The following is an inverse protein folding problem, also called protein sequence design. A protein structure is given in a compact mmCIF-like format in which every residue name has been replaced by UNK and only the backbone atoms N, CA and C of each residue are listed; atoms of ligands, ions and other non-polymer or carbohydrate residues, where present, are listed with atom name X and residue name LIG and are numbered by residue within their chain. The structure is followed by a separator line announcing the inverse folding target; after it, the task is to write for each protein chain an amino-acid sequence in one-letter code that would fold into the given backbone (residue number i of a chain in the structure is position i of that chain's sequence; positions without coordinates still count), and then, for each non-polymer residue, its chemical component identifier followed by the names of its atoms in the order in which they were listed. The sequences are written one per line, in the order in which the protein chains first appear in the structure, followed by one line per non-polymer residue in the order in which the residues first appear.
data_IF_666109854663
#
_entry.id   IF_666109854663
#
_cell.length_a   1.000
_cell.length_b   1.000
_cell.length_c   1.000
_cell.angle_alpha   90.00
_cell.angle_beta   90.00
_cell.angle_gamma   90.00
#
_symmetry.space_group_name_H-M   'P 1'
#
loop_
_entity.id
_entity.type
_entity.pdbx_description
1 polymer ?
#
# COMPACT_ATOMS: atom_id res chain seq x y z
N UNK A 1 3.65 -19.49 -8.03
CA UNK A 1 2.89 -18.53 -8.94
C UNK A 1 3.81 -17.19 -8.75
N UNK A 2 3.96 -16.69 -9.83
CA UNK A 2 4.94 -15.17 -9.44
C UNK A 2 4.06 -13.95 -9.75
N UNK A 3 3.28 -13.49 -8.96
CA UNK A 3 2.22 -12.86 -8.85
C UNK A 3 2.69 -11.17 -9.22
N UNK A 4 3.96 -11.36 -8.90
CA UNK A 4 4.66 -9.82 -9.22
C UNK A 4 5.15 -9.55 -10.64
N UNK A 5 4.71 -10.40 -11.47
CA UNK A 5 4.97 -10.25 -12.85
C UNK A 5 4.06 -8.80 -13.76
N UNK A 6 4.24 -8.17 -14.60
CA UNK A 6 3.70 -7.11 -15.18
C UNK A 6 2.24 -7.21 -15.89
N UNK A 7 2.07 -8.72 -16.47
CA UNK A 7 0.83 -9.66 -16.81
C UNK A 7 0.02 -9.80 -16.11
N UNK A 8 0.25 -9.74 -14.26
CA UNK A 8 -0.82 -9.57 -13.56
C UNK A 8 -0.83 -8.53 -12.48
N UNK A 9 0.09 -7.54 -12.84
CA UNK A 9 -0.13 -6.11 -11.98
C UNK A 9 -0.70 -5.29 -12.83
N UNK A 10 -0.30 -5.50 -14.36
CA UNK A 10 -0.75 -4.16 -14.97
C UNK A 10 -2.52 -4.29 -15.12
N UNK A 11 -2.98 -5.25 -15.11
CA UNK A 11 -4.99 -4.95 -15.45
C UNK A 11 -5.01 -4.36 -14.08
N UNK A 12 -4.48 -5.00 -12.93
CA UNK A 12 -5.33 -4.31 -11.86
C UNK A 12 -4.87 -2.97 -11.01
N UNK A 13 -3.68 -2.66 -11.84
CA UNK A 13 -3.23 -0.86 -11.58
C UNK A 13 -4.18 0.02 -12.78
N UNK A 14 -4.58 -0.58 -14.05
CA UNK A 14 -5.29 -0.18 -14.86
C UNK A 14 -6.87 0.43 -14.23
N UNK A 15 -7.14 -0.41 -13.27
CA UNK A 15 -8.86 -0.61 -12.81
C UNK A 15 -8.78 0.09 -11.73
N UNK A 16 -7.39 0.35 -10.99
CA UNK A 16 -7.77 0.70 -9.48
C UNK A 16 -7.37 1.78 -9.64
N UNK A 17 -6.73 2.43 -10.82
CA UNK A 17 -6.04 3.92 -10.38
C UNK A 17 -6.55 4.53 -11.65
N UNK A 18 -6.56 5.42 -11.78
CA UNK A 18 -7.22 6.86 -12.75
C UNK A 18 -6.25 6.54 -13.33
N UNK A 19 -6.37 6.83 -15.16
CA UNK A 19 -5.06 7.38 -15.69
C UNK A 19 -4.96 9.10 -15.82
N UNK A 20 -3.90 9.32 -15.81
CA UNK A 20 -3.19 10.38 -15.82
C UNK A 20 -2.48 10.28 -14.35
N UNK A 21 -3.03 10.07 -13.22
CA UNK A 21 -1.86 9.72 -12.34
C UNK A 21 -0.89 10.11 -11.79
N UNK A 22 -0.50 10.29 -11.11
CA UNK A 22 1.14 10.33 -10.23
C UNK A 22 1.10 9.32 -9.72
N UNK A 23 2.28 8.43 -10.24
CA UNK A 23 2.41 7.13 -9.92
C UNK A 23 4.21 6.79 -9.68
N UNK A 24 4.31 6.77 -7.89
CA UNK A 24 5.32 6.38 -7.41
C UNK A 24 5.70 4.77 -7.16
N UNK A 25 6.80 4.19 -7.45
CA UNK A 25 7.11 3.07 -7.15
C UNK A 25 8.58 2.72 -7.17
N UNK A 26 9.16 1.75 -7.00
CA UNK A 26 10.61 1.47 -7.06
C UNK A 26 10.63 0.98 -8.49
N UNK A 27 11.69 0.45 -8.16
CA UNK A 27 12.44 0.11 -9.89
C UNK A 27 12.59 -1.70 -10.30
N UNK A 28 11.31 -2.04 -9.83
CA UNK A 28 11.03 -3.06 -10.43
C UNK A 28 10.27 -3.25 -11.55
N UNK A 29 11.19 -4.09 -12.58
CA UNK A 29 11.04 -4.09 -13.99
C UNK A 29 9.44 -4.36 -14.34
N UNK A 30 7.98 -5.16 -13.14
CA UNK A 30 7.32 -5.11 -13.46
C UNK A 30 6.54 -3.93 -14.40
N UNK A 31 6.48 -2.42 -13.40
CA UNK A 31 6.42 -1.40 -13.45
C UNK A 31 6.77 -0.59 -14.74
N UNK A 32 7.82 -0.88 -15.64
CA UNK A 32 8.11 -0.38 -16.76
C UNK A 32 7.02 -0.23 -17.69
N UNK A 33 6.09 -1.11 -17.58
CA UNK A 33 4.80 -0.82 -18.47
C UNK A 33 4.03 0.69 -18.05
N UNK A 34 4.08 1.03 -16.68
CA UNK A 34 3.49 2.41 -16.74
C UNK A 34 4.06 3.90 -17.34
N UNK A 35 5.25 3.36 -17.52
CA UNK A 35 5.95 4.99 -18.50
C UNK A 35 5.34 5.35 -19.98
N UNK A 36 4.69 3.67 -20.26
CA UNK A 36 3.57 3.84 -21.84
C UNK A 36 2.26 4.25 -21.34
N UNK A 37 1.72 3.76 -20.61
CA UNK A 37 0.19 3.48 -20.40
C UNK A 37 -0.42 4.89 -19.62
N UNK A 38 0.21 6.08 -19.90
CA UNK A 38 -0.66 7.23 -19.79
C UNK A 38 -0.68 7.28 -18.29
N UNK A 39 0.32 7.46 -17.23
CA UNK A 39 0.41 7.47 -16.29
C UNK A 39 2.29 8.69 -16.01
N UNK A 40 2.16 8.93 -14.90
CA UNK A 40 2.85 10.11 -14.78
C UNK A 40 3.74 9.29 -13.58
N UNK A 41 5.13 8.24 -14.37
CA UNK A 41 5.22 7.54 -13.64
C UNK A 41 6.88 7.80 -12.97
N UNK A 42 6.74 7.75 -11.29
CA UNK A 42 8.38 8.26 -11.07
C UNK A 42 8.84 6.99 -10.18
N UNK A 43 9.60 6.64 -10.76
CA UNK A 43 10.96 5.64 -9.95
C UNK A 43 11.15 5.90 -8.79
N UNK A 44 11.96 5.54 -7.70
CA UNK A 44 12.47 5.38 -6.52
C UNK A 44 13.27 4.35 -6.23
N UNK A 45 14.71 4.67 -6.83
CA UNK A 45 15.55 3.52 -5.99
C UNK A 45 16.22 3.26 -5.35
N UNK A 46 15.50 2.71 -4.03
CA UNK A 46 16.17 2.31 -2.76
C UNK A 46 17.92 2.20 -2.86
N UNK A 47 18.17 1.42 -3.40
CA UNK A 47 20.03 1.51 -3.70
C UNK A 47 20.46 2.65 -3.97
N UNK A 48 20.08 3.44 -4.52
CA UNK A 48 20.74 4.77 -4.80
C UNK A 48 20.53 6.08 -3.77
N UNK A 49 19.03 6.47 -3.64
CA UNK A 49 18.15 7.04 -2.98
C UNK A 49 17.57 7.21 -1.82
N UNK A 50 17.33 7.58 -0.99
CA UNK A 50 16.15 6.69 -0.09
C UNK A 50 14.75 7.58 0.00
N UNK A 51 15.56 8.99 -1.13
CA UNK A 51 13.85 9.59 -0.89
C UNK A 51 14.77 10.50 -2.65
N UNK A 52 13.57 11.17 -3.43
CA UNK A 52 13.59 12.34 -4.81
C UNK A 52 12.48 13.54 -4.07
N UNK A 53 13.32 14.79 -3.42
CA UNK A 53 12.80 15.57 -2.73
C UNK A 53 12.30 15.29 -1.67
N UNK A 54 10.52 15.50 -1.71
CA UNK A 54 9.25 14.62 -1.14
C UNK A 54 9.01 13.80 -1.39
N UNK A 55 9.18 13.64 -2.75
CA UNK A 55 8.77 11.65 -3.78
C UNK A 55 9.47 10.63 -2.50
N UNK A 56 8.96 9.68 -2.03
CA UNK A 56 8.95 8.50 -1.39
C UNK A 56 8.16 7.15 -1.03
N UNK A 57 8.86 6.50 -1.31
CA UNK A 57 7.69 5.23 -1.05
C UNK A 57 7.61 4.49 0.55
N UNK A 58 8.76 5.22 1.26
CA UNK A 58 8.50 4.94 2.77
C UNK A 58 7.27 4.62 3.27
N UNK A 59 6.41 5.37 2.87
CA UNK A 59 5.09 4.98 3.94
C UNK A 59 4.69 4.09 3.30
N UNK A 60 4.84 3.56 2.76
CA UNK A 60 3.73 2.11 2.08
C UNK A 60 4.57 0.96 2.53
N UNK A 61 5.96 1.09 2.14
CA UNK A 61 6.70 -0.07 2.92
C UNK A 61 7.15 0.06 4.71
N UNK A 62 6.30 1.11 5.06
CA UNK A 62 6.92 1.04 6.79
C UNK A 62 5.20 0.82 6.93
N UNK A 63 4.42 0.98 6.28
CA UNK A 63 2.83 0.68 6.48
C UNK A 63 2.67 -1.40 6.32
N UNK A 64 3.57 -1.46 5.62
CA UNK A 64 3.24 -3.11 5.11
C UNK A 64 4.75 -4.08 5.93
N UNK A 65 5.45 -3.27 6.96
CA UNK A 65 6.49 -3.53 8.20
C UNK A 65 5.98 -3.72 9.16
N UNK A 66 4.87 -2.73 9.34
CA UNK A 66 3.83 -3.09 10.82
C UNK A 66 2.97 -4.15 10.52
N UNK A 67 2.34 -3.88 9.73
CA UNK A 67 1.49 -4.63 8.92
C UNK A 67 1.38 -6.26 9.08
N UNK A 68 2.56 -6.49 8.58
CA UNK A 68 3.09 -7.88 8.26
C UNK A 68 3.29 -8.41 10.27
N UNK A 69 4.05 -7.45 10.86
CA UNK A 69 4.62 -7.79 11.91
C UNK A 69 3.07 -8.29 12.74
N UNK A 70 1.96 -7.01 12.98
CA UNK A 70 1.11 -7.57 13.22
C UNK A 70 -0.16 -8.52 12.90
N UNK A 71 -0.20 -9.04 11.18
CA UNK A 71 -1.11 -10.01 10.98
C UNK A 71 -0.12 -11.69 11.05
N UNK A 72 1.34 -11.41 11.44
CA UNK A 72 2.15 -12.78 11.80
C UNK A 72 1.71 -13.39 13.57
N UNK A 73 0.98 -12.23 14.49
CA UNK A 73 0.56 -13.05 15.34
C UNK A 73 -0.53 -13.71 15.76
N UNK A 74 -1.55 -13.89 14.10
CA UNK A 74 -2.20 -14.61 14.06
C UNK A 74 -2.00 -16.26 13.86
N UNK A 75 -1.09 -16.05 13.48
CA UNK A 75 -0.26 -17.64 13.07
C UNK A 75 -1.63 -18.29 12.34
N UNK A 76 -1.95 -17.45 10.97
CA UNK A 76 -2.75 -17.74 9.96
C UNK A 76 -3.85 -16.91 10.32
N UNK A 77 -4.34 -16.40 9.17
CA UNK A 77 -5.53 -15.66 8.94
C UNK A 77 -6.81 -16.58 7.60
N UNK A 78 -7.50 -16.81 8.09
CA UNK A 78 -8.21 -17.57 6.68
C UNK A 78 -8.80 -16.13 5.46
N UNK A 79 -8.93 -16.98 4.79
CA UNK A 79 -8.62 -16.31 3.27
C UNK A 79 -10.34 -15.40 3.17
N UNK A 80 -11.11 -15.60 3.31
CA UNK A 80 -12.31 -14.65 3.54
C UNK A 80 -12.19 -13.82 4.53
N UNK A 81 -11.60 -13.78 5.68
CA UNK A 81 -11.34 -12.70 6.61
C UNK A 81 -9.88 -11.81 6.56
N UNK A 82 -8.91 -12.10 5.93
CA UNK A 82 -7.92 -11.12 5.35
C UNK A 82 -8.20 -9.83 5.38
N UNK A 83 -8.80 -9.52 4.34
CA UNK A 83 -9.27 -8.36 4.21
C UNK A 83 -9.96 -7.55 4.93
N UNK A 84 -10.56 -7.86 5.96
CA UNK A 84 -10.99 -7.33 7.29
C UNK A 84 -9.78 -6.64 8.29
N UNK A 85 -8.90 -7.54 8.23
CA UNK A 85 -7.56 -7.50 9.17
C UNK A 85 -7.12 -6.71 8.24
N UNK A 86 -6.84 -6.41 6.83
CA UNK A 86 -6.24 -5.54 6.36
C UNK A 86 -6.19 -3.75 6.79
N UNK A 87 -7.67 -3.86 6.78
CA UNK A 87 -8.75 -2.43 6.73
C UNK A 87 -8.33 -2.58 8.10
N UNK A 88 -8.02 -3.32 9.24
CA UNK A 88 -7.80 -3.12 10.52
C UNK A 88 -6.44 -2.25 10.67
N UNK A 89 -5.57 -3.04 9.80
CA UNK A 89 -4.19 -2.77 9.78
C UNK A 89 -4.03 -1.15 9.45
N UNK A 90 -4.81 -0.63 8.04
CA UNK A 90 -4.87 0.58 7.76
C UNK A 90 -5.47 1.55 7.87
N UNK A 91 -6.37 1.31 9.36
CA UNK A 91 -7.16 2.12 10.48
C UNK A 91 -5.99 2.33 11.14
N UNK A 92 -5.38 1.37 11.79
CA UNK A 92 -4.38 1.74 12.68
C UNK A 92 -3.02 2.17 12.27
N UNK A 93 -2.81 2.29 11.16
CA UNK A 93 -1.46 2.69 10.88
C UNK A 93 -1.92 4.53 10.23
N UNK A 94 -3.24 4.62 9.63
CA UNK A 94 -3.64 5.90 9.50
C UNK A 94 -4.12 7.06 10.47
N UNK A 95 -4.81 6.00 11.77
CA UNK A 95 -5.45 7.09 12.73
C UNK A 95 -4.91 6.98 14.23
N UNK A 96 -3.99 8.15 14.86
CA UNK A 96 -3.08 7.99 16.03
C UNK A 96 -3.02 7.20 16.80
N UNK A 97 -3.01 7.50 18.07
CA UNK A 97 -3.00 6.72 19.18
C UNK A 97 -4.50 5.89 19.77
N UNK A 98 -3.71 5.05 20.52
CA UNK A 98 -5.50 4.01 20.81
C UNK A 98 -6.26 4.85 21.51
N UNK A 99 -6.17 6.44 21.44
CA UNK A 99 -7.45 6.87 22.24
C UNK A 99 -7.74 7.90 21.37
N UNK A 100 -6.83 7.93 20.30
CA UNK A 100 -8.09 8.78 19.15
C UNK A 100 -8.26 7.87 18.06
N UNK A 101 -8.04 6.74 18.20
CA UNK A 101 -8.71 5.69 17.11
C UNK A 101 -9.77 5.57 17.99
N UNK A 102 -9.81 4.91 19.55
CA UNK A 102 -11.41 4.66 19.90
C UNK A 102 -12.37 5.75 19.61
N UNK A 103 -11.50 7.25 19.93
CA UNK A 103 -12.38 8.42 19.84
C UNK A 103 -13.11 8.57 18.16
N UNK A 104 -12.19 8.51 17.10
CA UNK A 104 -12.94 8.25 15.52
C UNK A 104 -13.78 6.83 15.49
N UNK A 105 -13.66 5.55 16.31
CA UNK A 105 -14.92 4.70 16.09
C UNK A 105 -15.74 5.03 16.65
N UNK A 106 -15.89 5.15 17.95
CA UNK A 106 -17.17 6.00 18.58
C UNK A 106 -18.01 6.92 17.96
N UNK A 107 -17.38 7.83 17.36
CA UNK A 107 -17.88 9.16 16.46
C UNK A 107 -18.72 8.80 15.26
N UNK A 108 -17.98 7.36 14.45
CA UNK A 108 -18.36 6.81 13.55
C UNK A 108 -19.58 5.50 13.84
N UNK A 109 -19.73 5.15 14.62
CA UNK A 109 -20.31 4.12 15.36
C UNK A 109 -22.04 5.10 16.21
N UNK A 110 -22.15 6.69 16.16
CA UNK A 110 -23.04 7.49 17.00
C UNK A 110 -22.82 7.00 18.21
N UNK A 111 -22.01 6.53 19.37
CA UNK A 111 -22.30 6.16 20.55
C UNK A 111 -21.21 7.08 20.92
#
# INVERSE_FOLDING_TARGET
MNNAQKESLFPVITRKIRPDSVVYTDCLSSYDVLDVSGFHHYRINHGKKFADRQNHINGIENFWNQAKRVLRKYNGIDRKSFPLFLKECVFRFNFGTPKQQLKTLRLWCGI
#
